data_IF_749481710559
#
_entry.id   IF_749481710559
#
_cell.length_a   1.000
_cell.length_b   1.000
_cell.length_c   1.000
_cell.angle_alpha   90.00
_cell.angle_beta   90.00
_cell.angle_gamma   90.00
#
_symmetry.space_group_name_H-M   'P 1'
#
loop_
_entity.id
_entity.type
_entity.pdbx_description
1 polymer ?
#
# COMPACT_ATOMS: atom_id res chain seq x y z
N UNK A 1 13.77 -41.62 20.51
CA UNK A 1 13.09 -41.27 19.64
C UNK A 1 12.67 -40.05 20.92
N UNK A 2 13.02 -38.74 20.62
CA UNK A 2 12.86 -37.17 21.38
C UNK A 2 11.25 -37.23 20.54
N UNK A 3 10.34 -36.66 21.73
CA UNK A 3 9.35 -36.54 21.81
C UNK A 3 9.40 -34.86 20.88
N UNK A 4 8.78 -34.46 19.91
CA UNK A 4 9.09 -33.35 19.42
C UNK A 4 8.06 -32.39 20.31
N UNK A 5 8.01 -31.37 21.09
CA UNK A 5 7.67 -30.67 21.69
C UNK A 5 6.30 -30.03 20.88
N UNK A 6 5.18 -30.12 20.78
CA UNK A 6 4.19 -29.75 19.74
C UNK A 6 3.76 -28.03 20.66
N UNK A 7 4.38 -26.58 20.05
CA UNK A 7 4.24 -25.79 20.27
C UNK A 7 2.76 -25.43 20.05
N UNK A 8 2.02 -25.56 21.56
CA UNK A 8 0.40 -24.59 21.20
C UNK A 8 0.95 -22.84 21.15
N UNK A 9 0.46 -22.59 20.04
CA UNK A 9 1.29 -20.57 20.06
C UNK A 9 -0.01 -20.18 21.02
N UNK A 10 0.31 -19.72 21.87
CA UNK A 10 -0.37 -18.55 22.67
C UNK A 10 -1.27 -17.69 21.72
N UNK A 11 -0.54 -17.53 20.62
CA UNK A 11 -1.56 -16.23 19.66
C UNK A 11 -2.36 -16.96 18.63
N UNK A 12 -3.48 -16.96 18.57
CA UNK A 12 -4.52 -16.30 17.77
C UNK A 12 -3.83 -15.75 16.59
N UNK A 13 -4.13 -16.14 15.43
CA UNK A 13 -4.14 -15.60 14.57
C UNK A 13 -5.31 -15.24 13.62
N UNK A 14 -6.15 -14.01 13.24
CA UNK A 14 -6.80 -13.45 11.90
C UNK A 14 -6.23 -12.75 10.67
N UNK A 15 -7.10 -13.54 9.97
CA UNK A 15 -7.05 -12.29 8.90
C UNK A 15 -7.87 -10.99 9.30
N UNK A 16 -7.73 -10.04 9.12
CA UNK A 16 -8.36 -8.94 9.65
C UNK A 16 -9.23 -8.48 7.74
N UNK A 17 -10.30 -9.25 7.69
CA UNK A 17 -11.43 -8.72 6.81
C UNK A 17 -11.33 -8.88 5.61
N UNK A 18 -11.99 -9.31 4.80
CA UNK A 18 -12.10 -9.24 3.54
C UNK A 18 -13.56 -8.32 3.17
N UNK A 19 -13.47 -6.96 2.42
CA UNK A 19 -14.73 -5.75 2.35
C UNK A 19 -14.05 -5.98 0.73
N UNK A 20 -15.78 -6.64 0.29
CA UNK A 20 -15.50 -6.54 -1.14
C UNK A 20 -16.97 -5.04 -1.49
N UNK A 21 -16.87 -4.46 -0.51
CA UNK A 21 -18.17 -3.11 -1.03
C UNK A 21 -19.56 -4.08 -0.52
N UNK A 22 -20.52 -3.05 -1.15
CA UNK A 22 -22.38 -3.27 -1.12
C UNK A 22 -22.52 -3.69 -2.03
N UNK A 23 -22.91 -5.26 -2.12
CA UNK A 23 -23.13 -5.71 -3.51
C UNK A 23 -21.99 -6.66 -4.63
N UNK A 24 -20.95 -6.81 -3.96
CA UNK A 24 -19.72 -7.22 -5.14
C UNK A 24 -19.69 -8.61 -4.28
N UNK A 25 -19.36 -9.81 -5.41
CA UNK A 25 -18.71 -10.87 -4.87
C UNK A 25 -17.34 -11.15 -5.66
N UNK A 26 -16.31 -9.76 -6.02
CA UNK A 26 -15.19 -10.38 -6.18
C UNK A 26 -13.92 -10.08 -4.99
N UNK A 27 -12.87 -10.49 -5.07
CA UNK A 27 -11.79 -10.72 -4.05
C UNK A 27 -10.82 -9.54 -4.08
N UNK A 28 -11.02 -8.87 -2.97
CA UNK A 28 -9.90 -8.21 -2.42
C UNK A 28 -9.39 -7.98 -1.47
N UNK A 29 -7.86 -8.09 -0.91
CA UNK A 29 -7.27 -8.10 0.16
C UNK A 29 -6.83 -6.99 0.99
N UNK A 30 -7.21 -6.73 2.59
CA UNK A 30 -6.54 -6.07 3.24
C UNK A 30 -4.66 -6.08 2.62
N UNK A 31 -4.31 -4.93 2.51
CA UNK A 31 -2.50 -4.47 1.97
C UNK A 31 -1.49 -3.84 3.14
N UNK A 32 -3.08 -3.07 4.73
CA UNK A 32 -1.91 -2.58 5.08
C UNK A 32 -2.75 -2.36 6.75
N UNK A 33 -2.14 -2.43 7.75
CA UNK A 33 -2.85 -2.28 8.88
C UNK A 33 -1.65 -1.96 10.07
N UNK A 34 -2.29 -0.13 10.56
CA UNK A 34 -1.61 0.46 11.41
C UNK A 34 -2.25 0.40 12.94
N UNK A 35 -2.37 0.67 13.72
CA UNK A 35 -2.79 0.62 15.01
C UNK A 35 -3.33 2.27 14.76
N UNK A 36 -4.71 2.72 15.20
CA UNK A 36 -5.04 3.98 15.19
C UNK A 36 -5.35 4.46 16.34
N UNK A 37 -5.43 5.98 16.89
CA UNK A 37 -5.82 6.37 17.77
C UNK A 37 -6.64 5.76 18.78
N UNK A 38 -6.47 5.67 20.79
CA UNK A 38 -7.16 4.96 21.38
C UNK A 38 -6.57 3.43 21.18
N UNK A 39 -7.11 2.99 22.30
CA UNK A 39 -7.27 1.29 22.44
C UNK A 39 -8.07 0.37 22.14
N UNK A 40 -6.90 -0.27 21.75
CA UNK A 40 -7.53 -1.30 20.55
C UNK A 40 -8.01 -1.04 19.09
N UNK A 41 -7.93 0.29 18.39
CA UNK A 41 -8.33 0.55 17.09
C UNK A 41 -7.31 0.44 16.11
N UNK A 42 -7.73 -0.09 15.03
CA UNK A 42 -6.76 -0.17 13.75
C UNK A 42 -7.80 0.72 12.96
N UNK A 43 -6.66 1.31 11.85
CA UNK A 43 -6.71 1.16 10.34
C UNK A 43 -6.51 0.01 9.70
N UNK A 44 -7.16 -0.16 8.86
CA UNK A 44 -6.45 -1.00 7.74
C UNK A 44 -6.91 -0.80 6.42
N UNK A 45 -6.30 -0.93 5.49
CA UNK A 45 -6.20 -1.01 3.90
C UNK A 45 -6.65 -1.36 3.03
N UNK A 46 -6.97 -1.50 1.95
CA UNK A 46 -7.05 -2.37 0.91
C UNK A 46 -7.82 -2.05 -0.24
N UNK A 47 -8.49 -2.55 -0.97
CA UNK A 47 -9.45 -2.40 -2.38
C UNK A 47 -10.31 -2.72 -1.95
N UNK A 48 -11.70 -2.40 -2.61
CA UNK A 48 -13.05 -2.50 -2.75
C UNK A 48 -13.25 -3.01 -4.26
N UNK A 49 -13.41 -3.89 -5.03
CA UNK A 49 -14.02 -4.40 -6.33
C UNK A 49 -12.70 -4.44 -7.10
N UNK A 50 -12.96 -4.70 -8.08
CA UNK A 50 -11.43 -5.09 -9.29
C UNK A 50 -10.60 -3.37 -9.54
N UNK A 51 -9.28 -3.75 -9.00
CA UNK A 51 -8.51 -2.83 -9.02
C UNK A 51 -7.70 -2.49 -10.94
N UNK A 52 -8.58 -3.30 -11.59
CA UNK A 52 -8.38 -3.29 -13.31
C UNK A 52 -9.44 -2.28 -13.54
N UNK A 53 -10.76 -2.24 -13.20
CA UNK A 53 -11.89 -1.55 -13.48
C UNK A 53 -12.77 -0.38 -12.34
N UNK A 54 -13.06 -1.25 -11.18
CA UNK A 54 -13.95 -0.61 -10.72
C UNK A 54 -13.71 -0.27 -9.33
N UNK A 55 -12.00 -1.05 -8.78
CA UNK A 55 -11.70 -0.78 -7.45
C UNK A 55 -11.51 0.59 -6.84
N UNK A 56 -12.06 0.66 -6.13
CA UNK A 56 -12.14 1.81 -5.05
C UNK A 56 -10.90 1.38 -3.50
N UNK A 57 -10.20 2.14 -3.53
CA UNK A 57 -9.57 3.01 -2.22
C UNK A 57 -10.44 2.50 -0.91
N UNK A 58 -10.04 1.49 -0.13
CA UNK A 58 -10.70 1.44 1.31
C UNK A 58 -10.09 1.46 2.51
N UNK A 59 -10.38 2.15 3.62
CA UNK A 59 -10.29 2.20 4.75
C UNK A 59 -11.00 1.77 5.45
N UNK A 60 -10.71 1.05 6.44
CA UNK A 60 -11.47 0.87 8.07
C UNK A 60 -10.84 1.19 9.00
N UNK A 61 -11.84 1.83 10.06
CA UNK A 61 -11.27 2.26 11.04
C UNK A 61 -12.18 2.06 12.19
N UNK A 62 -11.37 1.67 13.31
CA UNK A 62 -12.48 1.12 14.70
C UNK A 62 -11.37 -0.38 15.36
N UNK A 63 -12.12 -0.99 15.86
CA UNK A 63 -12.29 -2.30 16.86
C UNK A 63 -12.52 -3.52 16.02
N UNK A 64 -11.28 -3.99 16.00
CA UNK A 64 -11.18 -5.55 15.89
C UNK A 64 -11.84 -6.78 16.53
N UNK A 65 -13.10 -6.76 16.82
CA UNK A 65 -14.42 -7.34 17.74
C UNK A 65 -14.08 -9.28 18.22
N UNK A 66 -13.80 -10.10 16.99
CA UNK A 66 -13.64 -11.18 16.89
C UNK A 66 -12.72 -11.64 15.88
N UNK A 67 -12.41 -13.34 15.59
CA UNK A 67 -12.23 -14.02 14.70
C UNK A 67 -12.64 -13.64 13.39
N UNK A 68 -11.68 -14.18 12.15
CA UNK A 68 -12.01 -13.78 10.66
C UNK A 68 -13.47 -14.27 10.35
N UNK A 69 -14.36 -13.32 9.85
CA UNK A 69 -15.25 -13.91 8.87
C UNK A 69 -15.25 -13.17 7.41
N UNK A 70 -16.09 -13.96 6.29
CA UNK A 70 -16.16 -13.46 5.52
C UNK A 70 -16.82 -12.27 4.94
N UNK A 71 -17.34 -11.59 6.26
CA UNK A 71 -17.37 -10.38 6.21
C UNK A 71 -16.94 -9.58 6.83
N UNK A 72 -16.11 -10.27 7.66
CA UNK A 72 -15.07 -9.27 8.52
C UNK A 72 -15.86 -8.98 10.25
N UNK A 73 -15.32 -8.90 11.16
CA UNK A 73 -15.59 -9.03 12.38
C UNK A 73 -15.58 -7.45 13.32
N UNK A 74 -15.62 -6.35 13.00
CA UNK A 74 -15.25 -5.00 13.42
C UNK A 74 -16.74 -4.24 13.62
N UNK A 75 -16.42 -3.59 14.58
CA UNK A 75 -17.48 -2.17 14.75
C UNK A 75 -17.05 -1.10 14.23
N UNK A 76 -16.13 -1.15 13.90
CA UNK A 76 -16.02 0.45 12.71
C UNK A 76 -16.25 0.37 11.86
N UNK A 77 -15.94 1.47 10.89
CA UNK A 77 -16.42 2.18 10.02
C UNK A 77 -15.43 2.43 8.66
N UNK A 78 -15.90 1.43 7.63
CA UNK A 78 -15.54 1.67 6.11
C UNK A 78 -15.57 3.06 5.48
N UNK A 79 -14.30 3.89 5.11
CA UNK A 79 -14.25 4.96 3.76
C UNK A 79 -13.96 4.67 2.85
N UNK A 80 -14.66 4.86 1.68
CA UNK A 80 -14.29 4.68 0.56
C UNK A 80 -13.61 5.94 0.04
N UNK A 81 -12.08 6.06 -0.53
CA UNK A 81 -11.52 6.81 -0.97
C UNK A 81 -11.02 6.08 -2.14
N UNK A 82 -11.58 7.08 -3.17
CA UNK A 82 -11.10 7.18 -4.22
C UNK A 82 -9.91 8.50 -4.97
N UNK A 83 -8.77 8.72 -5.96
CA UNK A 83 -8.16 9.27 -6.34
C UNK A 83 -9.05 10.70 -6.96
N UNK A 84 -8.52 11.79 -7.31
CA UNK A 84 -9.21 13.10 -7.94
C UNK A 84 -10.00 12.52 -8.87
N UNK A 85 -11.30 12.90 -9.45
CA UNK A 85 -11.30 11.85 -10.96
C UNK A 85 -10.99 12.84 -11.88
N UNK A 86 -10.31 14.06 -11.71
CA UNK A 86 -9.73 15.04 -12.82
C UNK A 86 -8.28 14.48 -13.28
N UNK A 87 -8.13 13.16 -12.59
CA UNK A 87 -6.94 12.53 -12.58
C UNK A 87 -7.29 11.20 -13.87
N UNK A 88 -8.58 10.93 -14.21
CA UNK A 88 -9.39 10.36 -14.80
C UNK A 88 -8.76 8.49 -14.65
N UNK A 89 -8.63 7.92 -13.41
CA UNK A 89 -8.37 6.91 -12.74
C UNK A 89 -9.89 6.33 -12.99
N UNK A 90 -9.41 5.09 -13.47
CA UNK A 90 -11.06 3.88 -13.51
C UNK A 90 -10.81 2.74 -12.54
N UNK A 91 -9.47 2.82 -11.48
CA UNK A 91 -9.52 2.71 -10.24
C UNK A 91 -8.57 3.22 -9.28
N UNK A 92 -8.43 2.75 -7.74
CA UNK A 92 -7.54 3.16 -6.97
C UNK A 92 -7.45 2.08 -5.87
N UNK A 93 -6.66 1.91 -5.34
CA UNK A 93 -6.20 0.81 -3.97
C UNK A 93 -5.14 1.48 -3.12
N UNK A 94 -5.54 1.26 -1.95
CA UNK A 94 -4.62 2.36 -0.92
C UNK A 94 -3.92 0.58 -0.15
N UNK A 95 -2.32 1.07 -0.28
CA UNK A 95 -1.94 -0.43 0.40
C UNK A 95 -1.20 0.45 1.67
N UNK A 96 -1.24 1.38 2.26
CA UNK A 96 0.11 1.71 3.29
C UNK A 96 -0.69 2.83 3.99
N UNK A 97 -0.84 2.96 5.25
CA UNK A 97 -1.26 3.65 6.12
C UNK A 97 0.06 4.66 6.58
N UNK A 98 0.20 5.53 7.07
CA UNK A 98 1.38 6.50 7.03
C UNK A 98 1.21 7.17 8.62
N UNK A 99 1.05 8.37 8.81
CA UNK A 99 1.23 9.19 9.99
C UNK A 99 -0.43 8.72 10.50
N UNK A 100 -1.21 9.48 11.48
CA UNK A 100 -2.40 8.86 11.73
C UNK A 100 -3.02 10.24 12.76
N UNK A 101 -3.17 11.24 12.78
CA UNK A 101 -3.62 12.11 13.96
C UNK A 101 -5.38 11.60 14.13
N UNK A 102 -5.67 11.74 15.52
CA UNK A 102 -6.74 11.35 16.57
C UNK A 102 -7.64 12.98 16.45
N UNK A 103 -8.69 12.51 15.99
CA UNK A 103 -9.71 13.99 16.58
C UNK A 103 -11.14 13.97 15.80
N UNK A 104 -11.93 14.80 15.43
CA UNK A 104 -13.35 15.25 15.04
C UNK A 104 -13.28 14.58 13.23
N UNK A 105 -13.22 13.37 13.30
CA UNK A 105 -13.47 12.31 11.91
C UNK A 105 -13.48 10.82 11.98
N UNK A 106 -14.01 10.26 10.68
CA UNK A 106 -14.33 9.05 10.77
C UNK A 106 -13.26 8.03 11.69
N UNK A 107 -14.25 7.20 12.73
CA UNK A 107 -13.29 6.23 13.72
C UNK A 107 -12.69 7.54 14.27
N UNK A 108 -12.95 9.16 14.88
CA UNK A 108 -11.95 9.43 15.70
C UNK A 108 -9.98 9.83 14.88
N UNK A 109 -10.29 9.87 13.71
CA UNK A 109 -9.06 10.65 13.12
C UNK A 109 -9.50 11.79 12.64
N UNK A 110 -8.64 12.76 12.70
CA UNK A 110 -8.58 14.44 11.88
C UNK A 110 -7.52 13.85 10.60
N UNK A 111 -7.18 13.42 11.07
CA UNK A 111 -5.88 12.95 9.47
C UNK A 111 -4.63 12.42 9.31
N UNK A 112 -4.80 11.59 7.95
CA UNK A 112 -4.05 10.19 7.42
C UNK A 112 -3.18 10.74 6.62
N UNK A 113 -2.24 9.93 6.72
CA UNK A 113 -1.05 9.83 5.28
C UNK A 113 -1.45 8.43 4.69
N UNK A 114 -1.37 8.66 3.41
CA UNK A 114 -1.93 6.78 2.98
C UNK A 114 -0.94 7.17 1.64
N UNK A 115 -0.62 6.31 1.31
CA UNK A 115 0.23 5.40 -0.33
C UNK A 115 -0.53 4.56 -0.83
N UNK A 116 -0.70 4.47 -2.12
CA UNK A 116 -1.80 4.23 -3.06
C UNK A 116 -1.65 3.71 -3.92
N UNK A 117 -1.97 3.14 -5.27
CA UNK A 117 -2.08 3.22 -7.15
C UNK A 117 -3.31 3.39 -7.38
N UNK A 118 -2.82 4.10 -8.74
CA UNK A 118 -4.26 4.16 -9.16
C UNK A 118 -3.79 3.87 -10.92
N UNK A 119 -5.14 2.99 -11.47
CA UNK A 119 -5.05 2.46 -13.07
C UNK A 119 -5.64 3.62 -13.88
N UNK A 120 -4.74 4.39 -14.94
CA UNK A 120 -5.25 5.54 -15.69
C UNK A 120 -5.12 4.73 -17.11
N UNK A 121 -6.15 4.96 -17.86
CA UNK A 121 -6.56 4.18 -19.07
C UNK A 121 -5.59 5.00 -20.10
N UNK A 122 -4.92 3.85 -21.05
CA UNK A 122 -3.82 4.63 -21.71
C UNK A 122 -4.21 3.81 -23.18
N UNK A 123 -3.84 3.94 -24.50
CA UNK A 123 -3.96 3.25 -25.51
C UNK A 123 -2.56 2.92 -26.05
N UNK A 124 -1.94 1.51 -26.16
CA UNK A 124 -0.58 1.22 -26.96
C UNK A 124 -0.66 0.43 -27.97
N UNK A 125 -0.01 0.74 -29.12
CA UNK A 125 -0.13 0.34 -30.00
C UNK A 125 -1.98 0.04 -31.27
N UNK A 126 -2.48 0.82 -30.55
CA UNK A 126 -3.69 0.55 -30.94
C UNK A 126 -5.42 0.19 -29.97
N UNK A 127 -4.40 -1.16 -28.63
CA UNK A 127 -4.95 -1.58 -27.74
C UNK A 127 -5.59 -1.07 -26.59
N UNK A 128 -6.16 -0.96 -25.88
CA UNK A 128 -6.45 -0.74 -24.93
C UNK A 128 -5.80 -1.34 -23.55
N UNK A 129 -4.94 -0.09 -22.58
CA UNK A 129 -3.89 -0.30 -21.69
C UNK A 129 -4.52 -0.06 -20.81
N UNK A 130 -3.81 -0.52 -19.37
CA UNK A 130 -3.77 0.66 -18.10
C UNK A 130 -2.17 1.12 -17.90
N UNK A 131 -2.27 2.29 -17.49
CA UNK A 131 -0.78 2.40 -16.78
C UNK A 131 -1.23 2.72 -15.37
N UNK A 132 -0.47 2.02 -14.36
CA UNK A 132 -0.34 2.20 -12.86
C UNK A 132 0.66 3.36 -12.18
N UNK A 133 -0.33 4.46 -11.37
CA UNK A 133 0.73 4.93 -11.22
C UNK A 133 0.74 4.87 -9.58
N UNK A 134 1.07 5.63 -9.06
CA UNK A 134 1.60 5.94 -7.41
C UNK A 134 0.81 6.88 -7.52
N UNK A 135 0.72 7.32 -5.81
CA UNK A 135 -0.39 8.51 -5.18
C UNK A 135 0.54 8.61 -3.01
N UNK A 136 0.84 9.51 -2.75
CA UNK A 136 0.36 9.63 -1.70
C UNK A 136 -0.66 10.66 -1.51
N UNK A 137 -0.74 10.89 -0.14
CA UNK A 137 -2.40 11.16 0.51
C UNK A 137 -2.13 11.62 1.74
N UNK A 138 -1.99 13.09 2.00
CA UNK A 138 -2.18 13.68 3.54
C UNK A 138 -3.57 14.68 3.34
N UNK A 139 -4.08 14.10 4.37
CA UNK A 139 -5.61 14.87 4.72
C UNK A 139 -6.62 14.05 5.31
N UNK A 140 -7.62 14.50 5.65
CA UNK A 140 -8.80 14.23 6.73
C UNK A 140 -9.12 12.84 6.09
N UNK A 141 -9.71 11.99 6.46
CA UNK A 141 -10.25 10.25 6.26
C UNK A 141 -12.05 10.71 5.79
N UNK A 142 -11.61 11.25 4.52
CA UNK A 142 -13.53 11.15 4.13
C UNK A 142 -13.65 10.50 2.99
N UNK A 143 -14.96 10.42 2.29
CA UNK A 143 -14.83 10.00 1.11
C UNK A 143 -15.12 11.12 -0.04
N UNK A 144 -14.91 11.59 0.62
CA UNK A 144 -14.50 13.35 -0.43
C UNK A 144 -13.20 13.85 -0.69
N UNK A 145 -12.09 13.23 -1.10
CA UNK A 145 -10.57 13.68 -0.68
C UNK A 145 -10.50 14.90 -1.27
N UNK A 146 -10.05 15.90 -1.01
CA UNK A 146 -9.59 17.09 -2.25
C UNK A 146 -8.11 16.60 -2.63
N UNK A 147 -8.51 17.21 -4.29
CA UNK A 147 -7.45 16.95 -5.52
C UNK A 147 -6.27 17.89 -4.38
N UNK A 148 -5.91 18.53 -3.83
CA UNK A 148 -4.85 19.36 -3.12
C UNK A 148 -3.75 18.35 -1.95
N UNK A 149 -4.94 17.61 -1.63
CA UNK A 149 -4.27 16.47 -0.26
C UNK A 149 -3.73 15.11 -1.28
N UNK A 150 -3.55 15.29 -2.66
CA UNK A 150 -2.71 14.18 -3.20
C UNK A 150 -1.71 14.21 -4.10
N UNK A 151 -0.60 13.70 -4.09
CA UNK A 151 0.67 14.00 -4.71
C UNK A 151 0.76 12.47 -5.48
N UNK A 152 0.79 13.04 -7.11
CA UNK A 152 0.79 11.66 -7.65
C UNK A 152 2.32 11.69 -7.58
N UNK A 153 2.72 10.62 -8.11
CA UNK A 153 4.19 9.74 -8.38
C UNK A 153 4.28 8.56 -9.33
N UNK A 154 5.38 9.17 -10.13
CA UNK A 154 5.73 8.02 -11.17
C UNK A 154 7.31 8.07 -10.98
N UNK A 155 7.93 6.44 -10.60
CA UNK A 155 9.09 5.78 -10.19
C UNK A 155 10.03 6.87 -11.37
N UNK A 156 11.28 6.86 -11.13
CA UNK A 156 12.21 6.81 -12.16
C UNK A 156 13.64 6.09 -12.24
N UNK A 157 13.83 5.73 -12.99
CA UNK A 157 14.91 4.62 -13.22
C UNK A 157 16.34 4.89 -12.89
N UNK A 158 17.21 4.42 -12.43
CA UNK A 158 18.68 4.64 -12.36
C UNK A 158 19.42 5.85 -13.48
N UNK A 159 18.57 5.35 -14.54
CA UNK A 159 19.62 6.15 -16.10
C UNK A 159 18.28 7.36 -16.28
N UNK A 160 17.59 7.88 -15.66
CA UNK A 160 16.98 8.76 -15.97
C UNK A 160 15.39 8.70 -16.41
N UNK A 161 15.12 7.58 -17.18
CA UNK A 161 14.18 7.13 -18.29
C UNK A 161 12.83 6.77 -17.33
N UNK A 162 11.94 6.98 -18.13
CA UNK A 162 10.65 6.53 -17.49
C UNK A 162 10.32 4.90 -17.23
N UNK A 163 9.09 4.78 -16.33
CA UNK A 163 8.86 3.60 -15.79
C UNK A 163 7.38 3.25 -16.58
N UNK A 164 7.15 1.88 -16.56
CA UNK A 164 5.66 1.39 -16.96
C UNK A 164 4.44 1.87 -15.79
N UNK A 165 5.04 0.69 -14.66
CA UNK A 165 3.94 0.85 -13.32
C UNK A 165 4.76 1.26 -12.59
N UNK A 166 3.98 2.39 -11.26
CA UNK A 166 4.62 2.36 -10.02
C UNK A 166 3.49 1.83 -8.98
N UNK A 167 4.03 1.22 -8.09
CA UNK A 167 3.21 0.79 -6.98
C UNK A 167 4.25 1.43 -5.80
N UNK A 168 3.36 2.31 -4.66
CA UNK A 168 3.75 2.54 -3.21
C UNK A 168 2.92 1.78 -2.28
N UNK A 169 3.55 1.02 -1.34
CA UNK A 169 3.07 -0.20 -0.54
C UNK A 169 2.72 0.21 1.21
N UNK A 170 3.90 0.70 1.27
CA UNK A 170 4.15 0.52 2.97
C UNK A 170 5.06 1.68 3.25
N UNK A 171 4.35 2.18 4.47
CA UNK A 171 4.83 3.66 5.16
C UNK A 171 5.67 3.36 6.53
N UNK A 172 6.64 4.03 6.31
CA UNK A 172 7.77 4.18 7.81
C UNK A 172 7.95 5.74 7.96
N UNK A 173 7.68 6.40 9.00
CA UNK A 173 8.35 7.79 9.53
C UNK A 173 7.59 8.16 7.97
N UNK A 174 8.71 8.75 6.92
CA UNK A 174 8.35 9.89 6.00
C UNK A 174 9.02 8.99 4.59
N UNK A 175 8.90 7.69 4.92
CA UNK A 175 9.76 6.73 3.94
C UNK A 175 8.67 5.92 3.43
N UNK A 176 8.23 6.08 1.90
CA UNK A 176 7.24 4.78 1.73
C UNK A 176 7.85 4.00 0.61
N UNK A 177 7.81 2.59 0.70
CA UNK A 177 8.30 1.28 -0.04
C UNK A 177 7.72 1.42 -1.45
N UNK A 178 7.91 1.53 -2.49
CA UNK A 178 7.10 0.72 -3.43
C UNK A 178 8.62 0.05 -4.62
N UNK A 179 7.45 -0.24 -5.61
CA UNK A 179 7.91 -0.86 -6.82
C UNK A 179 7.93 -0.11 -8.30
N UNK A 180 9.27 -0.33 -9.47
CA UNK A 180 8.26 -0.02 -10.91
C UNK A 180 8.55 -1.21 -11.62
N UNK A 181 7.69 -1.01 -12.64
CA UNK A 181 8.23 -1.94 -14.11
C UNK A 181 8.68 -1.03 -15.33
N UNK A 182 9.52 -2.05 -15.56
CA UNK A 182 10.26 -1.51 -17.29
C UNK A 182 9.45 -1.32 -18.19
N UNK A 183 9.00 -2.16 -18.34
CA UNK A 183 8.01 -2.91 -19.26
C UNK A 183 6.11 -3.12 -19.12
N UNK A 184 5.75 -2.84 -20.07
CA UNK A 184 4.10 -3.23 -19.65
C UNK A 184 3.33 -4.51 -19.53
N UNK A 185 3.46 -4.72 -18.75
CA UNK A 185 2.62 -6.08 -17.53
C UNK A 185 1.51 -6.01 -17.93
N UNK A 186 1.38 -6.51 -18.74
CA UNK A 186 -0.14 -6.92 -19.46
C UNK A 186 -0.11 -8.32 -18.63
N UNK A 187 -1.20 -7.74 -17.70
CA UNK A 187 -1.73 -8.83 -16.23
C UNK A 187 -1.73 -7.96 -15.16
N UNK A 188 -2.51 -7.80 -14.81
CA UNK A 188 -3.29 -7.38 -13.23
C UNK A 188 -3.25 -8.94 -12.71
N UNK A 189 -2.37 -8.88 -11.04
CA UNK A 189 -2.64 -9.83 -10.36
C UNK A 189 -1.39 -10.23 -9.54
N UNK A 190 -0.37 -10.38 -10.67
CA UNK A 190 1.22 -10.38 -10.19
C UNK A 190 1.55 -9.52 -9.61
N UNK A 191 1.82 -9.46 -8.20
CA UNK A 191 2.11 -8.44 -7.31
C UNK A 191 3.92 -7.47 -7.51
N UNK A 192 3.96 -7.37 -9.26
CA UNK A 192 5.05 -6.47 -9.71
C UNK A 192 5.87 -7.38 -9.53
N UNK A 193 5.89 -8.59 -9.49
CA UNK A 193 7.33 -9.67 -9.45
C UNK A 193 8.01 -10.03 -10.70
N UNK A 194 7.57 -9.78 -12.37
CA UNK A 194 8.37 -9.70 -13.19
C UNK A 194 9.42 -9.67 -13.63
N UNK A 195 10.43 -10.25 -13.96
CA UNK A 195 12.10 -9.95 -14.00
C UNK A 195 12.43 -8.55 -14.60
N UNK A 196 11.59 -7.69 -15.17
CA UNK A 196 11.94 -6.06 -15.31
C UNK A 196 11.23 -5.64 -13.95
N UNK A 197 11.34 -5.62 -12.72
CA UNK A 197 10.53 -4.73 -11.81
C UNK A 197 11.67 -4.65 -10.57
N UNK A 198 12.00 -2.94 -10.36
CA UNK A 198 13.21 -2.75 -9.64
C UNK A 198 12.51 -1.91 -8.20
N UNK A 199 12.86 -2.35 -6.76
CA UNK A 199 12.17 -1.71 -5.56
C UNK A 199 12.97 -0.25 -5.46
N UNK A 200 12.66 0.59 -4.91
CA UNK A 200 12.35 1.99 -4.53
C UNK A 200 12.10 2.37 -2.82
N UNK A 201 12.41 3.50 -2.51
CA UNK A 201 12.27 4.13 -1.20
C UNK A 201 11.75 5.92 -1.77
N UNK A 202 10.25 6.16 -1.75
CA UNK A 202 10.28 7.60 -1.53
C UNK A 202 10.56 8.47 -0.39
N UNK A 203 11.05 9.01 -0.74
CA UNK A 203 10.97 9.96 0.70
C UNK A 203 9.69 11.24 0.40
N UNK A 204 8.90 11.36 1.09
CA UNK A 204 7.42 12.18 0.33
C UNK A 204 7.81 13.68 1.16
N UNK A 205 8.46 13.95 2.08
CA UNK A 205 9.47 15.25 2.50
C UNK A 205 9.99 15.90 1.35
N UNK A 206 11.07 15.17 1.17
CA UNK A 206 11.95 15.89 -0.01
C UNK A 206 11.96 15.98 -1.15
N UNK A 207 10.86 14.72 -1.49
CA UNK A 207 10.35 14.44 -2.94
C UNK A 207 11.33 13.41 -3.79
N UNK A 208 12.45 12.92 -2.80
CA UNK A 208 13.56 12.02 -3.53
C UNK A 208 13.43 10.70 -3.46
N UNK A 209 13.44 9.68 -4.62
CA UNK A 209 13.10 8.51 -4.86
C UNK A 209 14.74 7.84 -4.46
N UNK A 210 15.50 6.58 -4.03
CA UNK A 210 16.07 6.00 -3.50
C UNK A 210 15.64 4.53 -4.20
N UNK A 211 16.61 4.16 -5.23
CA UNK A 211 16.35 2.88 -5.76
C UNK A 211 17.47 1.60 -4.61
N UNK A 212 17.00 0.87 -4.46
CA UNK A 212 17.16 -0.46 -3.67
C UNK A 212 18.36 -0.79 -4.52
N UNK A 213 19.63 -1.13 -4.24
CA UNK A 213 20.39 -2.34 -4.63
C UNK A 213 20.54 -3.73 -4.25
N UNK A 214 20.56 -4.47 -4.62
CA UNK A 214 20.38 -5.91 -4.32
C UNK A 214 21.78 -6.57 -4.98
N UNK A 215 22.48 -7.26 -4.05
CA UNK A 215 23.51 -8.45 -4.60
C UNK A 215 23.42 -8.94 -5.32
N UNK A 216 22.25 -9.77 -5.46
CA UNK A 216 21.89 -10.37 -7.20
C UNK A 216 21.22 -9.29 -7.81
N UNK A 217 22.24 -8.92 -8.90
CA UNK A 217 21.01 -8.40 -9.99
C UNK A 217 20.19 -9.17 -11.13
N UNK A 218 20.62 -9.97 -10.87
CA UNK A 218 20.14 -11.36 -12.26
C UNK A 218 18.58 -11.56 -12.15
N UNK A 219 17.91 -10.89 -11.28
CA UNK A 219 16.56 -11.09 -10.74
C UNK A 219 15.98 -9.98 -10.43
N UNK A 220 14.69 -9.80 -10.11
CA UNK A 220 13.52 -8.76 -10.02
C UNK A 220 13.47 -8.48 -8.50
N UNK A 221 13.32 -7.43 -7.96
CA UNK A 221 13.24 -7.05 -6.79
C UNK A 221 11.84 -6.52 -6.24
N UNK A 222 11.27 -6.92 -4.88
CA UNK A 222 9.70 -6.00 -4.89
C UNK A 222 10.02 -5.31 -3.33
N UNK A 223 9.82 -4.43 -2.95
CA UNK A 223 9.46 -3.89 -1.89
C UNK A 223 8.21 -3.25 -1.12
N UNK A 224 8.06 -4.89 -0.53
CA UNK A 224 5.99 -4.42 -0.06
C UNK A 224 6.74 -3.47 1.36
N UNK A 225 7.31 -3.92 2.52
CA UNK A 225 7.34 -3.38 3.78
C UNK A 225 8.46 -2.98 4.04
N UNK A 226 8.35 -1.90 5.00
CA UNK A 226 9.58 -0.83 5.43
C UNK A 226 9.32 -0.95 6.45
N UNK A 227 9.74 -0.75 7.79
CA UNK A 227 10.35 -0.73 9.10
C UNK A 227 11.44 0.07 9.66
N UNK A 228 11.47 1.31 10.29
CA UNK A 228 12.00 1.78 11.42
C UNK A 228 12.20 1.26 11.87
N UNK A 229 14.24 0.64 12.34
CA UNK A 229 14.79 -0.01 13.48
C UNK A 229 14.67 0.42 14.45
N UNK A 230 14.13 1.32 15.09
CA UNK A 230 14.40 2.73 16.03
C UNK A 230 16.17 2.72 16.47
N UNK A 231 16.83 2.45 15.49
CA UNK A 231 17.86 1.87 16.41
C UNK A 231 19.03 3.91 15.24
N UNK A 232 19.77 4.12 15.89
CA UNK A 232 20.66 4.97 15.17
C UNK A 232 22.07 4.44 14.69
N UNK A 233 22.82 4.37 13.63
CA UNK A 233 23.90 3.82 13.51
C UNK A 233 24.94 5.11 14.17
N UNK A 234 25.56 4.75 15.10
CA UNK A 234 26.12 5.36 16.12
C UNK A 234 27.97 6.22 15.16
N UNK A 235 27.68 5.89 14.17
CA UNK A 235 29.09 6.54 13.39
C UNK A 235 29.01 7.62 12.54
N UNK A 236 27.31 7.94 12.44
CA UNK A 236 26.76 8.71 11.50
C UNK A 236 25.60 9.51 11.91
N UNK A 237 24.50 9.17 13.15
CA UNK A 237 23.83 9.49 13.30
C UNK A 237 22.23 9.84 12.32
N UNK A 238 22.44 8.52 11.58
CA UNK A 238 22.10 7.39 10.61
C UNK A 238 20.50 7.01 11.08
N UNK A 239 19.10 7.10 11.07
CA UNK A 239 18.11 6.27 11.59
C UNK A 239 18.49 4.94 10.10
N UNK A 240 18.10 3.98 10.67
CA UNK A 240 18.70 2.60 10.15
C UNK A 240 16.90 2.20 9.82
N UNK A 241 16.94 1.55 8.72
CA UNK A 241 15.37 0.66 8.15
C UNK A 241 15.70 -0.17 7.49
N UNK A 242 14.52 -1.40 7.96
CA UNK A 242 14.85 -2.53 7.43
C UNK A 242 13.47 -2.48 5.91
N UNK A 243 13.71 -3.33 5.54
CA UNK A 243 12.80 -3.67 3.82
C UNK A 243 12.36 -4.54 4.07
N UNK A 244 11.03 -5.36 3.66
CA UNK A 244 10.86 -6.23 3.40
C UNK A 244 9.99 -6.43 2.35
N UNK A 245 10.77 -7.72 1.16
CA UNK A 245 10.25 -7.87 -0.10
C UNK A 245 10.52 -9.18 -0.56
N UNK A 246 10.17 -9.41 -1.52
CA UNK A 246 10.19 -10.92 -2.41
C UNK A 246 11.37 -10.49 -3.55
N UNK A 247 12.07 -11.53 -3.71
CA UNK A 247 12.69 -11.96 -5.41
C UNK A 247 11.77 -13.02 -6.19
N UNK A 248 11.84 -12.41 -7.55
CA UNK A 248 11.25 -12.95 -8.25
C UNK A 248 12.19 -14.00 -9.29
N UNK A 249 12.47 -15.49 -9.91
CA UNK A 249 13.12 -15.98 -10.34
C UNK A 249 12.34 -16.34 -12.09
#
# INVERSE_FOLDING_TARGET
MAQQSTFTSPASFYSPFVYTGPGSSSENGNQGIKQAPGRNRYVITGTSGNISSDGQGAVYVGRINGASTAEGKGSGTWVLMDVPESWNASSSSIYGPGAIDGGAGPGGISSIELAGTYSQPISVDGQDAYKTLGFVYSGPLTNNPKNKDFTAFTAIRPDGGPTYDTFLHSWSGRLVAGNYTLTNSFLALTLNTGLDSSAFVYDTVTGQQHNLTYQDTSTSHTAFGIWNNGKQEWSNNKKTYTIAGGRSV
#
